data_IF_670163405079
#
_entry.id   IF_670163405079
#
_cell.length_a   1.000
_cell.length_b   1.000
_cell.length_c   1.000
_cell.angle_alpha   90.00
_cell.angle_beta   90.00
_cell.angle_gamma   90.00
#
_symmetry.space_group_name_H-M   'P 1'
#
loop_
_entity.id
_entity.type
_entity.pdbx_description
1 polymer ?
#
# COMPACT_ATOMS: atom_id res chain seq x y z
N UNK A 1 -9.91 4.20 1.09
CA UNK A 1 -8.58 4.48 1.09
C UNK A 1 -7.05 4.32 0.10
N UNK A 2 -7.54 2.88 -0.31
CA UNK A 2 -6.98 3.00 -1.88
C UNK A 2 -6.39 3.87 -2.62
N UNK A 3 -7.47 5.08 -3.26
CA UNK A 3 -6.97 6.31 -3.90
C UNK A 3 -5.79 7.03 -3.86
N UNK A 4 -5.68 7.34 -2.52
CA UNK A 4 -5.01 8.45 -1.65
C UNK A 4 -3.65 7.60 -1.45
N UNK A 5 -3.41 6.34 -1.33
CA UNK A 5 -2.73 5.59 -1.26
C UNK A 5 -1.35 5.61 -2.52
N UNK A 6 -2.40 5.20 -3.60
CA UNK A 6 -1.58 5.37 -4.70
C UNK A 6 -1.41 6.74 -5.39
N UNK A 7 -1.79 8.07 -5.04
CA UNK A 7 -1.58 8.97 -5.35
C UNK A 7 -0.21 9.55 -4.44
N UNK A 8 -0.26 8.47 -2.87
CA UNK A 8 0.95 8.80 -2.36
C UNK A 8 2.15 8.20 -3.04
N UNK A 9 2.13 7.07 -3.65
CA UNK A 9 2.82 6.34 -4.27
C UNK A 9 3.64 6.75 -5.68
N UNK A 10 2.63 7.32 -6.42
CA UNK A 10 3.10 8.28 -7.56
C UNK A 10 3.93 9.29 -7.53
N UNK A 11 3.50 10.09 -6.24
CA UNK A 11 4.06 11.61 -5.28
C UNK A 11 5.01 11.00 -4.92
N UNK A 12 5.60 9.73 -4.11
CA UNK A 12 6.95 9.47 -3.77
C UNK A 12 8.46 9.20 -5.16
N UNK A 13 7.85 9.23 -6.12
CA UNK A 13 8.21 9.31 -7.63
C UNK A 13 8.36 9.99 -8.07
N UNK A 14 7.64 10.85 -8.35
CA UNK A 14 7.47 12.55 -9.00
C UNK A 14 7.57 13.39 -8.71
N UNK A 15 7.19 13.86 -7.16
CA UNK A 15 6.49 14.61 -6.69
C UNK A 15 4.75 15.26 -6.99
N UNK A 16 4.58 16.33 -6.50
CA UNK A 16 3.43 16.90 -6.80
C UNK A 16 2.65 16.61 -8.04
N UNK A 17 3.12 16.94 -8.85
CA UNK A 17 1.94 16.60 -10.57
C UNK A 17 2.29 15.59 -10.71
N UNK A 18 2.27 14.07 -9.50
CA UNK A 18 1.71 12.86 -9.95
C UNK A 18 0.85 12.90 -9.15
N UNK A 19 0.57 12.90 -8.33
CA UNK A 19 -0.48 12.92 -7.12
C UNK A 19 -2.24 13.32 -7.45
N UNK A 20 -2.08 14.23 -8.40
CA UNK A 20 -4.26 14.68 -8.85
C UNK A 20 -4.32 13.59 -9.92
N UNK A 21 -3.20 12.50 -10.57
CA UNK A 21 -3.82 12.34 -11.39
C UNK A 21 -3.81 10.97 -11.16
N UNK A 22 -2.81 10.87 -10.54
CA UNK A 22 -2.63 9.34 -9.59
C UNK A 22 -4.27 8.90 -8.92
N UNK A 23 -4.55 9.80 -8.19
CA UNK A 23 -5.53 9.99 -7.31
C UNK A 23 -7.04 9.52 -8.42
N UNK A 24 -6.87 10.28 -9.07
CA UNK A 24 -8.45 9.94 -10.52
C UNK A 24 -8.31 8.70 -10.77
N UNK A 25 -7.10 7.97 -11.39
CA UNK A 25 -7.19 6.97 -11.57
C UNK A 25 -7.13 6.18 -11.14
N UNK A 26 -6.67 6.24 -9.55
CA UNK A 26 -6.81 4.78 -8.62
C UNK A 26 -8.18 5.00 -8.34
N UNK A 27 -8.70 5.86 -8.39
CA UNK A 27 -10.24 6.09 -8.04
C UNK A 27 -11.25 5.44 -8.77
N UNK A 28 -11.18 5.61 -10.20
CA UNK A 28 -11.90 5.11 -11.09
C UNK A 28 -11.24 3.18 -11.64
N UNK A 29 -10.15 3.44 -10.85
CA UNK A 29 -9.73 1.92 -10.59
C UNK A 29 -10.51 0.93 -10.02
N UNK A 30 -11.09 1.87 -8.57
CA UNK A 30 -11.65 1.31 -7.17
C UNK A 30 -13.24 1.45 -7.15
N UNK A 31 -13.54 2.21 -7.44
CA UNK A 31 -15.16 2.68 -7.98
C UNK A 31 -15.83 1.07 -9.00
N UNK A 32 -16.64 0.50 -8.32
CA UNK A 32 -16.92 -0.01 -8.98
C UNK A 32 -18.08 -0.07 -10.07
N UNK A 33 -18.60 1.32 -10.02
CA UNK A 33 -19.85 1.51 -10.66
C UNK A 33 -19.06 1.80 -12.10
N UNK A 34 -17.77 3.10 -12.00
CA UNK A 34 -17.05 3.30 -13.12
C UNK A 34 -16.31 2.47 -13.68
N UNK A 35 -15.95 1.58 -13.13
CA UNK A 35 -15.04 0.49 -13.54
C UNK A 35 -15.86 -0.71 -14.40
N UNK A 36 -16.95 -0.92 -13.77
CA UNK A 36 -17.96 -1.96 -14.10
C UNK A 36 -17.21 -3.42 -13.77
N UNK A 37 -16.75 -3.58 -12.68
CA UNK A 37 -15.54 -4.62 -12.17
C UNK A 37 -16.77 -5.01 -10.87
N UNK A 38 -16.72 -6.79 -10.25
CA UNK A 38 -17.60 -6.45 -9.02
C UNK A 38 -16.40 -5.88 -7.82
N UNK A 39 -14.67 -6.12 -8.17
CA UNK A 39 -13.94 -6.39 -6.89
C UNK A 39 -13.17 -4.86 -6.90
N UNK A 40 -13.45 -4.36 -7.86
CA UNK A 40 -12.35 -3.14 -8.17
C UNK A 40 -11.10 -3.89 -7.96
N UNK A 41 -9.95 -3.19 -8.64
CA UNK A 41 -8.65 -3.50 -8.68
C UNK A 41 -8.00 -3.38 -7.38
N UNK A 42 -8.49 -2.83 -6.44
CA UNK A 42 -8.13 -3.22 -4.79
C UNK A 42 -6.25 -2.40 -4.95
N UNK A 43 -6.01 -2.52 -3.79
CA UNK A 43 -4.87 -2.04 -2.91
C UNK A 43 -3.64 -2.46 -4.46
N UNK A 44 -3.70 -3.91 -4.72
CA UNK A 44 -2.74 -4.19 -5.80
C UNK A 44 -2.80 -3.42 -7.23
N UNK A 45 -3.80 -2.81 -7.89
CA UNK A 45 -4.28 -2.40 -8.70
C UNK A 45 -3.66 -0.98 -8.25
N UNK A 46 -3.74 -0.07 -7.50
CA UNK A 46 -2.99 0.76 -6.80
C UNK A 46 -1.14 0.91 -6.94
N UNK A 47 -1.20 0.04 -6.37
CA UNK A 47 0.45 -0.17 -5.81
C UNK A 47 1.02 0.13 -7.56
N UNK A 48 0.08 -0.73 -8.62
CA UNK A 48 0.53 -0.84 -9.77
C UNK A 48 0.56 0.62 -10.65
N UNK A 49 -0.76 0.90 -10.16
CA UNK A 49 -1.19 2.22 -11.14
C UNK A 49 -0.14 3.24 -10.57
N UNK A 50 0.49 2.88 -9.42
CA UNK A 50 0.69 4.85 -8.43
C UNK A 50 2.26 4.47 -9.23
N UNK A 51 2.91 3.67 -9.19
CA UNK A 51 4.17 3.38 -9.42
C UNK A 51 4.34 3.53 -10.80
N UNK A 52 3.75 2.98 -12.38
CA UNK A 52 3.42 3.58 -13.42
C UNK A 52 3.09 4.75 -13.58
N UNK A 53 2.08 5.08 -12.89
CA UNK A 53 1.79 6.45 -13.18
C UNK A 53 3.20 7.43 -12.35
N UNK A 54 3.81 7.24 -11.73
CA UNK A 54 4.76 7.97 -11.27
C UNK A 54 6.20 8.30 -12.06
N UNK A 55 6.01 6.80 -11.98
CA UNK A 55 7.81 6.37 -13.53
C UNK A 55 6.97 7.12 -15.10
N UNK A 56 5.89 7.35 -15.35
CA UNK A 56 5.71 7.82 -16.46
C UNK A 56 5.74 9.92 -16.36
N UNK A 57 5.06 10.29 -14.96
CA UNK A 57 5.26 11.49 -15.06
C UNK A 57 6.98 11.94 -14.79
N UNK A 58 7.40 11.16 -13.97
CA UNK A 58 9.28 11.34 -14.19
C UNK A 58 9.70 11.26 -15.53
N UNK A 59 9.04 10.37 -16.34
CA UNK A 59 9.83 10.77 -17.97
C UNK A 59 9.37 11.67 -18.61
N UNK A 60 7.82 11.96 -18.32
CA UNK A 60 7.27 13.28 -18.95
C UNK A 60 7.81 14.45 -18.66
N UNK A 61 8.30 14.77 -17.13
CA UNK A 61 9.03 15.59 -16.77
C UNK A 61 10.53 16.02 -17.85
N UNK A 62 11.24 15.29 -18.14
CA UNK A 62 11.99 15.35 -19.00
C UNK A 62 11.96 15.75 -20.59
N UNK A 63 10.56 15.91 -20.96
CA UNK A 63 10.34 16.43 -22.44
C UNK A 63 10.18 17.94 -22.41
N UNK A 64 11.13 18.04 -23.26
CA UNK A 64 11.59 19.32 -23.70
C UNK A 64 10.53 20.01 -24.33
N UNK A 65 9.56 21.25 -24.09
CA UNK A 65 8.10 21.62 -25.26
C UNK A 65 9.33 23.36 -25.16
N UNK A 66 8.67 23.50 -26.02
CA UNK A 66 8.84 25.03 -26.66
C UNK A 66 8.64 25.47 -25.72
N UNK A 67 9.22 27.50 -25.44
CA UNK A 67 9.55 27.73 -24.33
C UNK A 67 8.01 28.43 -24.13
N UNK A 68 6.79 28.76 -24.86
CA UNK A 68 5.38 29.10 -24.19
C UNK A 68 4.96 28.17 -23.37
N UNK A 69 5.47 26.54 -23.57
CA UNK A 69 4.43 25.22 -23.05
C UNK A 69 5.04 25.15 -21.95
N UNK A 70 6.68 25.66 -21.53
CA UNK A 70 7.28 25.04 -20.75
C UNK A 70 7.18 25.42 -18.92
N UNK A 71 6.35 26.52 -18.71
CA UNK A 71 5.58 26.62 -17.67
C UNK A 71 4.32 26.01 -17.23
N UNK A 72 3.80 25.41 -18.57
CA UNK A 72 2.70 24.94 -18.19
C UNK A 72 2.67 22.98 -18.26
N UNK A 73 3.84 22.86 -18.17
CA UNK A 73 4.60 21.49 -17.94
C UNK A 73 3.88 20.45 -17.10
N UNK A 74 4.28 21.23 -15.34
CA UNK A 74 4.16 20.88 -14.28
C UNK A 74 3.00 21.02 -13.52
N UNK A 75 2.00 22.04 -14.17
CA UNK A 75 0.46 22.83 -13.48
C UNK A 75 -0.65 22.00 -14.30
N UNK A 76 -0.20 21.80 -15.80
CA UNK A 76 -1.66 21.11 -16.26
C UNK A 76 -1.19 20.07 -17.31
N UNK A 77 -0.20 20.47 -17.89
CA UNK A 77 0.54 19.44 -18.92
C UNK A 77 0.24 17.79 -18.52
N UNK A 78 1.37 18.06 -17.34
CA UNK A 78 1.36 16.74 -16.97
C UNK A 78 0.19 15.86 -16.34
N UNK A 79 -0.71 16.70 -15.81
CA UNK A 79 -1.72 15.92 -14.86
C UNK A 79 -3.25 15.78 -15.80
N UNK A 80 -3.22 16.21 -16.81
CA UNK A 80 -4.02 16.19 -17.64
C UNK A 80 -3.91 14.46 -18.68
N UNK A 81 -2.23 14.89 -19.18
CA UNK A 81 -1.67 13.83 -20.43
C UNK A 81 -1.80 12.56 -19.22
N UNK A 82 -1.41 12.84 -18.34
CA UNK A 82 -0.87 11.54 -17.40
C UNK A 82 -2.65 10.41 -17.26
N UNK A 83 -3.62 11.54 -16.96
CA UNK A 83 -5.02 11.21 -16.68
C UNK A 83 -5.40 10.74 -17.78
N UNK A 84 -5.40 11.11 -19.06
CA UNK A 84 -6.11 10.80 -20.32
C UNK A 84 -5.44 9.69 -20.68
N UNK A 85 -4.16 9.21 -20.49
CA UNK A 85 -3.50 8.37 -21.14
C UNK A 85 -3.90 6.73 -19.60
N UNK A 86 -3.48 7.16 -18.28
CA UNK A 86 -3.92 6.02 -17.91
C UNK A 86 -5.50 6.05 -17.22
N UNK A 87 -5.82 6.70 -17.64
CA UNK A 87 -8.00 7.17 -17.38
C UNK A 87 -7.83 5.55 -18.19
N UNK A 88 -7.69 5.93 -19.79
CA UNK A 88 -8.00 4.88 -21.01
C UNK A 88 -7.81 4.03 -20.73
N UNK A 89 -6.08 3.69 -20.22
CA UNK A 89 -5.61 2.58 -20.08
C UNK A 89 -6.38 1.40 -18.91
N UNK A 90 -6.60 2.31 -17.96
CA UNK A 90 -7.15 1.59 -16.20
C UNK A 90 -8.49 1.37 -16.58
N UNK A 91 -9.41 2.04 -17.78
CA UNK A 91 -10.77 1.94 -17.97
C UNK A 91 -10.72 0.18 -18.99
N UNK A 92 -9.75 0.26 -19.75
CA UNK A 92 -10.18 -1.22 -20.54
C UNK A 92 -9.20 -2.05 -20.54
N UNK A 93 -8.38 -1.93 -19.73
CA UNK A 93 -6.88 -2.66 -19.18
C UNK A 93 -6.68 -3.46 -17.96
N UNK A 94 -6.01 -2.19 -17.72
CA UNK A 94 -5.64 -2.38 -16.28
C UNK A 94 -6.34 -2.64 -15.05
N UNK A 95 -7.71 -2.19 -14.74
CA UNK A 95 -8.66 -1.97 -14.20
C UNK A 95 -9.39 -3.20 -13.82
N UNK A 96 -9.80 -4.22 -15.05
CA UNK A 96 -10.06 -5.46 -15.12
C UNK A 96 -9.26 -6.63 -15.09
N UNK A 97 -8.07 -6.56 -15.12
CA UNK A 97 -6.93 -7.10 -14.96
C UNK A 97 -6.51 -7.43 -13.64
N UNK A 98 -6.51 -6.57 -12.89
CA UNK A 98 -6.35 -5.70 -11.52
C UNK A 98 -7.50 -6.48 -10.52
N UNK A 99 -8.47 -6.22 -11.51
CA UNK A 99 -9.92 -6.59 -10.64
C UNK A 99 -9.95 -8.15 -10.59
N UNK A 100 -9.45 -8.98 -11.79
CA UNK A 100 -9.84 -10.31 -11.30
C UNK A 100 -8.32 -11.17 -10.49
N UNK A 101 -7.28 -10.77 -10.53
CA UNK A 101 -6.19 -10.77 -9.87
C UNK A 101 -6.47 -10.41 -8.02
N UNK A 102 -7.15 -9.44 -7.86
CA UNK A 102 -7.68 -9.16 -6.22
C UNK A 102 -8.54 -10.06 -6.37
N UNK A 103 -9.81 -10.26 -7.33
CA UNK A 103 -10.93 -11.16 -6.68
C UNK A 103 -10.32 -12.58 -6.68
N UNK A 104 -9.06 -13.41 -7.44
CA UNK A 104 -8.80 -14.60 -7.38
C UNK A 104 -7.55 -14.62 -6.08
N UNK A 105 -6.62 -13.36 -5.67
CA UNK A 105 -6.31 -13.49 -4.01
C UNK A 105 -7.42 -13.50 -3.19
N UNK A 106 -8.81 -12.48 -3.16
CA UNK A 106 -9.70 -12.58 -2.70
C UNK A 106 -9.82 -14.28 -1.75
N UNK A 107 -10.33 -14.57 -3.00
CA UNK A 107 -11.39 -15.92 -3.62
C UNK A 107 -9.99 -16.70 -1.86
N UNK A 108 -8.63 -17.00 -2.63
CA UNK A 108 -7.65 -17.88 -2.27
C UNK A 108 -7.59 -17.61 -0.88
N UNK A 109 -7.80 -16.22 -0.24
CA UNK A 109 -7.52 -15.66 1.37
C UNK A 109 -8.83 -16.39 2.05
N UNK A 110 -9.80 -16.82 1.71
CA UNK A 110 -11.16 -17.14 2.02
C UNK A 110 -11.12 -18.23 2.26
N UNK A 111 -10.40 -19.39 1.66
CA UNK A 111 -10.85 -20.46 1.48
C UNK A 111 -9.63 -21.17 2.11
N UNK A 112 -8.67 -20.26 2.64
CA UNK A 112 -7.72 -21.33 3.29
C UNK A 112 -7.88 -21.56 4.63
N UNK A 113 -8.17 -23.58 4.51
CA UNK A 113 -8.44 -24.29 5.76
C UNK A 113 -8.01 -23.27 7.21
N UNK A 114 -8.93 -23.61 8.28
CA UNK A 114 -8.60 -23.10 9.44
C UNK A 114 -7.61 -23.51 10.18
N UNK A 115 -6.98 -24.90 9.43
CA UNK A 115 -6.27 -26.04 9.95
C UNK A 115 -4.58 -25.01 9.59
N UNK A 116 -4.75 -24.11 8.54
CA UNK A 116 -3.62 -23.87 7.52
C UNK A 116 -3.71 -22.15 8.70
N UNK A 117 -4.91 -21.40 8.76
CA UNK A 117 -4.82 -20.18 8.74
C UNK A 117 -3.41 -19.86 10.24
N UNK A 118 -3.65 -21.27 11.05
CA UNK A 118 -2.38 -20.80 12.01
C UNK A 118 -1.20 -20.59 11.71
N UNK A 119 -0.70 -21.40 10.37
CA UNK A 119 0.79 -21.42 10.09
C UNK A 119 1.09 -20.12 9.27
N UNK A 120 0.36 -19.76 8.56
CA UNK A 120 -0.16 -18.83 8.03
C UNK A 120 0.19 -17.38 8.81
N UNK A 121 -1.10 -16.97 9.85
CA UNK A 121 -0.71 -16.54 11.16
C UNK A 121 0.34 -15.92 11.36
N UNK A 122 1.35 -17.39 11.51
CA UNK A 122 2.62 -17.19 12.63
C UNK A 122 3.48 -16.99 11.37
N UNK A 123 3.50 -17.03 10.13
CA UNK A 123 4.53 -16.63 8.86
C UNK A 123 4.19 -14.62 8.48
N UNK A 124 2.98 -14.38 8.73
CA UNK A 124 2.90 -13.07 8.61
C UNK A 124 2.89 -12.46 10.15
N UNK A 125 2.84 -13.07 11.43
CA UNK A 125 3.36 -12.49 12.48
C UNK A 125 4.98 -12.67 12.39
N UNK A 126 6.23 -13.28 11.55
CA UNK A 126 7.17 -13.42 11.91
C UNK A 126 7.39 -12.11 10.97
N UNK A 127 7.13 -11.78 9.98
CA UNK A 127 7.41 -11.07 8.58
C UNK A 127 7.29 -9.55 9.86
N UNK A 128 6.44 -9.58 10.51
CA UNK A 128 5.71 -7.85 11.20
C UNK A 128 7.07 -7.92 12.28
N UNK A 129 7.45 -9.16 13.11
CA UNK A 129 8.55 -9.61 14.17
C UNK A 129 9.73 -8.86 13.88
N UNK A 130 10.23 -9.31 12.46
CA UNK A 130 11.66 -9.75 11.48
C UNK A 130 12.88 -9.02 11.86
N UNK A 131 12.30 -7.47 11.08
CA UNK A 131 13.28 -6.54 11.29
C UNK A 131 12.59 -5.21 12.23
N UNK A 132 11.62 -5.47 13.47
CA UNK A 132 11.21 -4.01 14.29
C UNK A 132 10.79 -3.39 13.54
N UNK A 133 9.92 -2.81 12.70
CA UNK A 133 10.08 -1.56 12.03
C UNK A 133 10.81 -1.44 10.34
N UNK A 134 11.05 -2.40 10.42
CA UNK A 134 12.28 -2.32 8.75
C UNK A 134 11.00 -2.57 7.71
N UNK A 135 11.60 -2.68 6.37
CA UNK A 135 11.20 -3.56 5.06
C UNK A 135 9.87 -4.20 5.44
N UNK A 136 10.50 -5.02 6.07
CA UNK A 136 9.73 -6.85 5.80
C UNK A 136 8.38 -6.38 6.84
N UNK A 137 8.18 -5.64 7.70
CA UNK A 137 7.03 -5.66 8.84
C UNK A 137 6.48 -4.08 7.81
N UNK A 138 6.70 -3.71 7.17
CA UNK A 138 5.63 -2.46 6.71
C UNK A 138 5.46 -3.06 5.14
N UNK A 139 5.88 -3.81 4.58
CA UNK A 139 5.57 -4.73 3.67
C UNK A 139 4.48 -5.88 4.24
N UNK A 140 4.55 -6.43 5.40
CA UNK A 140 3.69 -7.30 5.84
C UNK A 140 2.45 -6.39 6.80
N UNK A 141 2.79 -5.55 7.06
CA UNK A 141 1.74 -4.29 7.39
C UNK A 141 0.85 -3.36 6.66
N UNK A 142 1.50 -3.41 5.54
CA UNK A 142 0.54 -2.86 4.22
C UNK A 142 0.16 -3.87 3.80
N UNK A 143 0.08 -5.29 3.64
CA UNK A 143 -0.85 -6.26 3.10
C UNK A 143 -2.16 -6.24 3.69
N UNK A 144 -1.49 -6.62 5.06
CA UNK A 144 -2.22 -6.98 6.28
C UNK A 144 -3.63 -5.58 6.58
N UNK A 145 -3.29 -4.37 6.23
CA UNK A 145 -3.70 -3.30 6.39
C UNK A 145 -4.93 -2.80 5.61
N UNK A 146 -4.22 -3.12 3.76
CA UNK A 146 -4.88 -3.16 2.43
C UNK A 146 -6.29 -4.20 2.64
N UNK A 147 -6.20 -5.10 3.48
CA UNK A 147 -7.29 -5.82 3.57
C UNK A 147 -8.60 -5.62 4.25
N UNK A 148 -8.41 -4.45 5.17
CA UNK A 148 -9.12 -4.22 6.01
C UNK A 148 -10.76 -3.32 5.05
N UNK A 149 -10.00 -2.77 3.64
CA UNK A 149 -11.14 -2.33 2.60
C UNK A 149 -11.57 -3.57 2.01
N UNK A 150 -11.38 -4.44 1.92
CA UNK A 150 -12.13 -6.11 1.90
C UNK A 150 -13.16 -6.65 3.19
N UNK A 151 -13.13 -5.84 4.29
CA UNK A 151 -13.45 -6.54 5.35
C UNK A 151 -13.26 -7.80 5.76
N UNK A 152 -12.02 -8.01 5.43
CA UNK A 152 -10.76 -9.15 6.21
C UNK A 152 -10.17 -8.55 7.27
N UNK A 153 -10.92 -8.77 8.01
CA UNK A 153 -10.00 -8.14 9.47
C UNK A 153 -9.60 -9.49 10.55
N UNK A 154 -9.29 -10.77 10.31
CA UNK A 154 -8.55 -11.34 10.56
C UNK A 154 -6.86 -11.09 10.30
N UNK A 155 -6.48 -11.00 9.35
CA UNK A 155 -5.15 -10.58 8.94
C UNK A 155 -4.68 -9.37 10.15
N UNK A 156 -5.58 -8.32 9.94
CA UNK A 156 -5.01 -6.84 10.68
C UNK A 156 -4.54 -7.33 12.31
N UNK A 157 -6.23 -7.81 12.35
CA UNK A 157 -5.92 -8.31 14.07
C UNK A 157 -4.61 -8.91 14.61
N UNK A 158 -3.60 -9.64 13.68
CA UNK A 158 -2.57 -10.05 14.01
C UNK A 158 -1.49 -8.88 13.72
N UNK A 159 -1.78 -8.21 13.60
CA UNK A 159 -0.65 -6.83 12.88
C UNK A 159 -1.03 -6.31 14.48
N UNK A 160 -2.21 -5.88 15.06
CA UNK A 160 -2.73 -5.29 16.31
C UNK A 160 -1.78 -6.20 17.44
N UNK A 161 -1.69 -7.29 17.51
CA UNK A 161 -1.18 -8.07 19.17
C UNK A 161 0.35 -8.10 18.60
N UNK A 162 0.55 -8.26 17.76
CA UNK A 162 2.35 -8.15 17.18
C UNK A 162 2.86 -6.95 17.71
N UNK A 163 2.60 -6.04 17.27
CA UNK A 163 2.83 -4.56 17.26
C UNK A 163 3.00 -4.26 19.02
N UNK A 164 2.63 -4.71 19.48
CA UNK A 164 2.39 -4.92 21.07
C UNK A 164 3.86 -5.68 21.89
N UNK A 165 4.09 -6.82 21.28
CA UNK A 165 5.28 -7.19 21.70
C UNK A 165 6.45 -6.97 22.03
N UNK A 166 6.80 -6.38 20.87
CA UNK A 166 8.50 -5.75 21.47
C UNK A 166 8.20 -4.98 22.72
N UNK A 167 7.59 -3.99 23.26
CA UNK A 167 7.24 -2.94 24.15
C UNK A 167 7.03 -4.26 25.67
N UNK A 168 6.02 -4.33 24.98
CA UNK A 168 5.46 -5.82 26.03
C UNK A 168 6.87 -6.73 26.66
N UNK A 169 7.14 -7.44 25.56
CA UNK A 169 8.94 -8.14 25.70
C UNK A 169 9.54 -7.48 26.47
N UNK A 170 9.85 -6.50 26.38
CA UNK A 170 10.58 -5.34 26.94
C UNK A 170 10.60 -5.11 28.40
N UNK A 171 9.24 -4.72 28.46
CA UNK A 171 8.73 -4.40 30.06
C UNK A 171 8.84 -5.72 30.82
N UNK A 172 8.65 -6.73 30.63
CA UNK A 172 8.66 -8.47 30.84
C UNK A 172 10.48 -8.33 31.55
N UNK A 173 10.62 -8.32 30.36
CA UNK A 173 12.75 -8.70 30.66
C UNK A 173 13.60 -7.72 31.42
N UNK A 174 12.97 -6.10 31.76
CA UNK A 174 13.30 -5.47 32.78
C UNK A 174 13.27 -5.64 34.31
N UNK A 175 11.69 -6.44 34.22
CA UNK A 175 11.26 -6.78 35.17
C UNK A 175 12.14 -8.26 36.05
N UNK A 176 12.22 -9.40 35.38
CA UNK A 176 12.52 -10.20 35.16
C UNK A 176 14.72 -10.71 35.34
N UNK A 177 14.89 -9.31 34.39
CA UNK A 177 16.58 -9.51 34.52
C UNK A 177 16.87 -8.09 34.38
N UNK A 178 16.83 -7.52 35.92
CA UNK A 178 16.83 -6.57 35.70
C UNK A 178 18.56 -6.04 35.59
N UNK A 179 19.39 -6.98 36.05
CA UNK A 179 20.96 -6.55 35.84
C UNK A 179 21.35 -6.59 34.55
N UNK A 180 20.39 -6.61 33.52
CA UNK A 180 21.18 -6.65 31.60
C UNK A 180 20.61 -5.33 31.34
N UNK A 181 19.58 -4.39 32.50
CA UNK A 181 19.21 -2.97 31.76
C UNK A 181 20.10 -1.74 32.77
N UNK A 182 20.04 -0.61 31.96
CA UNK A 182 20.33 0.59 32.49
C UNK A 182 19.72 1.39 33.54
N UNK A 183 19.49 1.99 34.52
CA UNK A 183 18.84 2.44 35.05
C UNK A 183 17.61 3.73 34.18
N UNK A 184 17.89 3.86 33.26
CA UNK A 184 16.95 4.47 32.53
C UNK A 184 16.05 3.39 31.45
N UNK A 185 16.69 2.28 31.39
CA UNK A 185 15.95 0.90 30.34
C UNK A 185 14.73 0.90 31.51
N UNK A 186 15.41 0.75 32.91
CA UNK A 186 14.63 0.31 33.94
C UNK A 186 13.29 1.46 34.16
N UNK A 187 13.60 2.83 34.57
CA UNK A 187 12.25 3.77 34.47
C UNK A 187 11.55 3.62 33.27
N UNK A 188 11.48 3.20 32.18
CA UNK A 188 10.83 3.08 30.81
C UNK A 188 10.15 1.86 30.89
N UNK A 189 10.98 0.77 31.22
CA UNK A 189 9.96 -0.42 31.04
C UNK A 189 10.26 -0.92 29.45
N UNK A 190 10.98 -0.09 28.82
CA UNK A 190 11.26 -0.27 27.23
C UNK A 190 13.27 -0.03 27.01
#
# INVERSE_FOLDING_TARGET
MIPIMGAYIAWSIADKPAFAPAFLVCYLANDKGLLGTQSGAGFLGAVVLGLAIGYFVLWFRKVRLGKALQPLLGSMLIPFVTLLVFGVLTYYVVGPVMSDIMGGLLHFLNTIPPSMKMGAAFLVGAMLAFDMGGPINKTAWFFCFSLLEKHIYDWYAIVGVVALMPPVAAGIATYLAPKLFTQQEKGRGQ
#
